data_IF_902834883571
#
_entry.id   IF_902834883571
#
_cell.length_a   1.000
_cell.length_b   1.000
_cell.length_c   1.000
_cell.angle_alpha   90.00
_cell.angle_beta   90.00
_cell.angle_gamma   90.00
#
_symmetry.space_group_name_H-M   'P 1'
#
loop_
_entity.id
_entity.type
_entity.pdbx_description
1 polymer ?
#
# COMPACT_ATOMS: atom_id res chain seq x y z
N UNK A 1 14.31 12.47 3.46
CA UNK A 1 15.23 12.05 2.57
C UNK A 1 15.36 14.55 2.29
N UNK A 2 14.86 15.05 2.75
CA UNK A 2 15.54 16.59 2.61
C UNK A 2 16.17 17.46 3.46
N UNK A 3 16.38 16.39 4.70
CA UNK A 3 17.36 17.06 5.90
C UNK A 3 18.89 16.79 5.52
N UNK A 4 19.16 16.04 4.73
CA UNK A 4 20.61 15.36 4.73
C UNK A 4 21.36 15.71 3.77
N UNK A 5 20.52 16.36 1.95
CA UNK A 5 21.48 17.13 1.04
C UNK A 5 22.12 18.33 2.49
N UNK A 6 21.12 19.25 2.74
CA UNK A 6 21.51 20.45 3.23
C UNK A 6 22.46 19.98 4.91
N UNK A 7 22.14 19.08 5.55
CA UNK A 7 23.48 18.57 6.52
C UNK A 7 24.48 18.41 6.01
N UNK A 8 24.97 17.49 4.55
CA UNK A 8 26.03 17.06 4.07
C UNK A 8 26.82 18.55 3.70
N UNK A 9 26.19 19.30 3.00
CA UNK A 9 26.48 20.50 2.69
C UNK A 9 26.80 21.57 3.90
N UNK A 10 26.07 21.81 4.91
CA UNK A 10 26.64 22.54 5.93
C UNK A 10 28.35 21.80 6.11
N UNK A 11 27.90 20.91 6.49
CA UNK A 11 29.39 19.79 7.22
C UNK A 11 30.66 20.48 5.87
N UNK A 12 30.40 20.17 4.62
CA UNK A 12 31.32 21.00 3.38
C UNK A 12 31.87 22.30 3.81
N UNK A 13 30.78 23.24 3.74
CA UNK A 13 30.90 24.47 4.38
C UNK A 13 31.66 24.66 5.56
N UNK A 14 31.45 23.97 6.84
CA UNK A 14 32.45 24.20 7.77
C UNK A 14 33.56 23.43 7.82
N UNK A 15 33.90 22.39 6.83
CA UNK A 15 34.90 21.82 6.46
C UNK A 15 35.75 22.57 6.15
N UNK A 16 35.67 23.76 5.12
CA UNK A 16 36.34 24.65 4.55
C UNK A 16 37.49 25.65 5.45
N UNK A 17 36.52 26.35 6.63
CA UNK A 17 37.76 27.18 7.37
C UNK A 17 38.41 25.91 7.96
N UNK A 18 37.87 25.17 8.56
CA UNK A 18 38.89 24.36 9.13
C UNK A 18 40.11 24.13 8.73
N UNK A 19 39.67 22.94 7.69
CA UNK A 19 41.18 22.98 6.26
C UNK A 19 41.59 24.34 5.91
N UNK A 20 41.31 24.77 6.41
CA UNK A 20 42.03 26.23 5.97
C UNK A 20 42.77 26.91 6.67
N UNK A 21 42.32 26.66 8.17
CA UNK A 21 43.33 27.16 9.23
C UNK A 21 44.19 26.37 9.77
N UNK A 22 44.07 24.88 9.65
CA UNK A 22 44.83 23.56 10.25
C UNK A 22 45.75 23.14 9.44
N UNK A 23 45.33 23.06 7.77
CA UNK A 23 46.46 22.50 6.91
C UNK A 23 47.10 23.69 6.06
N UNK A 24 45.75 24.03 5.43
CA UNK A 24 46.42 25.45 4.11
C UNK A 24 47.72 26.51 4.89
N UNK A 25 46.67 27.46 6.02
CA UNK A 25 47.84 28.27 6.90
C UNK A 25 49.09 27.94 7.32
N UNK A 26 49.32 26.89 8.20
CA UNK A 26 50.28 26.64 8.89
C UNK A 26 51.41 26.23 8.02
N UNK A 27 50.62 25.40 6.85
CA UNK A 27 51.95 25.00 5.91
C UNK A 27 52.27 26.05 4.85
N UNK A 28 52.13 27.02 4.87
CA UNK A 28 52.22 28.07 3.95
C UNK A 28 53.11 29.62 4.88
N UNK A 29 52.95 29.27 5.97
CA UNK A 29 53.52 30.53 6.61
C UNK A 29 54.84 30.01 7.32
N UNK A 30 54.74 28.87 7.86
CA UNK A 30 55.85 28.26 8.82
C UNK A 30 56.58 27.23 8.39
N UNK A 31 57.39 26.49 9.36
CA UNK A 31 57.92 25.35 9.18
C UNK A 31 57.40 24.65 10.30
N UNK A 32 58.06 22.80 9.97
CA UNK A 32 57.02 22.12 10.34
C UNK A 32 56.87 22.35 12.00
N UNK A 33 58.16 22.84 12.57
CA UNK A 33 57.51 22.74 14.03
C UNK A 33 56.43 23.97 14.62
N UNK A 34 56.05 24.56 13.58
CA UNK A 34 54.66 25.60 13.48
C UNK A 34 53.75 25.15 13.80
N UNK A 35 53.51 24.22 12.52
CA UNK A 35 52.73 23.04 11.95
C UNK A 35 52.31 22.41 13.39
N UNK A 36 53.26 21.87 13.90
CA UNK A 36 53.12 21.15 15.33
C UNK A 36 52.37 21.76 16.55
N UNK A 37 53.02 22.97 16.58
CA UNK A 37 52.37 23.97 17.99
C UNK A 37 50.92 24.47 17.55
N UNK A 38 50.44 25.16 16.58
CA UNK A 38 49.10 24.88 15.75
C UNK A 38 48.43 23.96 16.25
N UNK A 39 48.39 22.71 15.66
CA UNK A 39 47.96 21.46 16.02
C UNK A 39 48.05 20.78 17.65
N UNK A 40 49.04 20.97 18.65
CA UNK A 40 48.75 21.01 19.74
C UNK A 40 47.82 21.85 20.43
N UNK A 41 48.18 22.94 20.01
CA UNK A 41 47.16 24.36 20.71
C UNK A 41 45.76 24.15 20.48
N UNK A 42 45.35 23.51 19.36
CA UNK A 42 43.83 23.48 18.87
C UNK A 42 43.30 21.99 19.09
N UNK A 43 44.76 21.32 19.90
CA UNK A 43 44.34 19.74 19.94
C UNK A 43 42.53 19.21 20.18
N UNK A 44 42.10 19.60 20.97
CA UNK A 44 40.53 20.06 21.48
C UNK A 44 39.74 19.90 20.32
N UNK A 45 40.01 20.78 19.53
CA UNK A 45 39.01 21.22 18.05
C UNK A 45 39.76 19.98 17.41
N UNK A 46 40.78 19.79 17.28
CA UNK A 46 41.05 18.52 16.32
C UNK A 46 40.04 17.28 16.58
N UNK A 47 40.34 17.20 17.64
CA UNK A 47 39.71 15.90 18.67
C UNK A 47 38.11 15.69 18.13
N UNK A 48 37.37 17.07 18.32
CA UNK A 48 36.06 17.39 18.30
C UNK A 48 35.20 16.85 16.88
N UNK A 49 36.47 17.53 15.76
CA UNK A 49 36.10 17.24 14.80
C UNK A 49 36.16 15.96 14.23
N UNK A 50 37.06 15.16 14.51
CA UNK A 50 37.32 13.76 14.41
C UNK A 50 36.39 12.90 15.27
N UNK A 51 35.87 13.53 16.26
CA UNK A 51 34.41 12.63 16.69
C UNK A 51 33.50 13.04 16.07
N UNK A 52 33.43 13.90 15.56
CA UNK A 52 31.91 14.58 14.46
C UNK A 52 32.19 13.92 13.45
N UNK A 53 33.53 13.82 12.33
CA UNK A 53 33.61 13.18 11.24
C UNK A 53 33.32 11.36 11.24
N UNK A 54 33.81 10.52 12.35
CA UNK A 54 33.19 9.06 13.10
C UNK A 54 31.92 9.47 13.18
N UNK A 55 30.92 10.33 13.79
CA UNK A 55 29.67 10.11 14.04
C UNK A 55 28.89 10.02 12.72
N UNK A 56 29.05 11.18 11.86
CA UNK A 56 28.35 11.25 10.78
C UNK A 56 28.76 10.28 9.86
N UNK A 57 29.93 9.79 10.01
CA UNK A 57 30.25 7.84 9.12
C UNK A 57 29.56 7.02 9.49
N UNK A 58 29.44 6.74 10.92
CA UNK A 58 28.56 5.90 11.93
C UNK A 58 27.02 6.20 11.36
N UNK A 59 26.43 6.97 11.52
CA UNK A 59 25.16 7.97 10.81
C UNK A 59 24.85 7.18 9.75
N UNK A 60 25.57 7.29 8.78
CA UNK A 60 25.34 6.97 7.37
C UNK A 60 25.86 5.45 7.17
N UNK A 61 26.64 5.20 8.08
CA UNK A 61 26.55 3.58 7.80
C UNK A 61 25.47 2.51 8.62
N UNK A 62 24.94 2.76 9.83
CA UNK A 62 23.88 2.67 10.18
C UNK A 62 22.77 2.70 9.47
N UNK A 63 22.69 3.92 8.72
CA UNK A 63 21.24 3.99 7.77
C UNK A 63 21.61 3.41 6.37
N UNK A 64 23.22 3.11 5.95
CA UNK A 64 22.48 2.06 4.64
C UNK A 64 22.04 0.65 4.97
N UNK A 65 22.72 0.44 6.61
CA UNK A 65 22.39 -1.19 6.89
C UNK A 65 20.99 -1.55 6.98
N UNK A 66 20.10 -0.38 7.08
CA UNK A 66 18.62 -0.46 7.82
C UNK A 66 18.09 -0.17 6.17
N UNK A 67 18.31 0.58 5.34
CA UNK A 67 17.84 0.35 3.93
C UNK A 67 18.07 -0.92 3.62
N UNK A 68 19.21 -1.26 3.14
CA UNK A 68 19.27 -2.09 3.04
C UNK A 68 19.02 -3.58 3.37
N UNK A 69 18.42 -3.81 4.79
CA UNK A 69 17.82 -4.63 5.43
C UNK A 69 16.04 -4.44 5.16
N UNK A 70 15.77 -3.38 5.28
CA UNK A 70 14.60 -2.54 4.74
C UNK A 70 13.73 -3.47 3.33
N UNK A 71 15.28 -3.42 2.63
CA UNK A 71 14.86 -3.83 0.78
C UNK A 71 14.70 -5.28 1.49
N UNK A 72 16.12 -5.90 1.94
CA UNK A 72 15.91 -7.45 1.87
C UNK A 72 14.51 -8.00 2.74
N UNK A 73 14.02 -6.82 3.42
CA UNK A 73 13.08 -8.11 4.30
C UNK A 73 11.81 -7.58 3.56
N UNK A 74 11.48 -6.53 2.86
CA UNK A 74 10.32 -6.25 1.85
C UNK A 74 10.80 -7.11 0.19
N UNK A 75 11.48 -7.48 -0.12
CA UNK A 75 11.51 -8.88 -0.75
C UNK A 75 11.46 -9.96 -0.81
N UNK A 76 11.72 -10.28 0.57
CA UNK A 76 11.28 -11.64 1.30
C UNK A 76 9.77 -11.83 1.28
N UNK A 77 9.00 -10.91 2.04
CA UNK A 77 7.81 -10.75 2.29
C UNK A 77 7.21 -10.41 1.01
N UNK A 78 7.28 -9.37 0.02
CA UNK A 78 6.87 -9.69 -1.38
C UNK A 78 6.98 -10.80 -2.00
N UNK A 79 7.61 -11.83 -1.90
CA UNK A 79 7.85 -13.14 -2.67
C UNK A 79 6.27 -13.82 -1.85
N UNK A 80 5.61 -13.82 -1.08
CA UNK A 80 4.57 -14.51 -0.49
C UNK A 80 3.43 -13.47 -1.15
N UNK A 81 3.39 -12.43 -1.60
CA UNK A 81 2.52 -11.71 -1.77
C UNK A 81 1.27 -12.10 -3.09
N UNK A 82 1.77 -12.64 -4.25
CA UNK A 82 1.19 -13.62 -4.98
C UNK A 82 0.30 -14.79 -4.55
N UNK A 83 0.90 -15.62 -3.67
CA UNK A 83 -0.32 -16.35 -2.80
C UNK A 83 -1.71 -15.91 -2.12
N UNK A 84 -0.88 -14.20 -1.26
CA UNK A 84 -1.33 -14.01 -0.64
C UNK A 84 -3.20 -13.23 -1.62
N UNK A 85 -2.52 -12.68 -2.71
CA UNK A 85 -3.38 -11.99 -3.55
C UNK A 85 -4.78 -12.87 -4.36
N UNK A 86 -3.66 -14.56 -4.68
CA UNK A 86 -4.53 -15.46 -5.01
C UNK A 86 -6.15 -16.07 -3.89
N UNK A 87 -5.57 -16.24 -2.67
CA UNK A 87 -6.42 -16.05 -1.88
C UNK A 87 -7.24 -15.46 -1.79
N UNK A 88 -7.11 -14.16 -1.54
CA UNK A 88 -8.29 -12.70 -1.13
C UNK A 88 -9.10 -13.08 -2.66
N UNK A 89 -8.60 -13.10 -4.07
CA UNK A 89 -9.31 -13.79 -5.13
C UNK A 89 -10.29 -14.38 -5.40
N UNK A 90 -9.69 -15.42 -4.87
CA UNK A 90 -10.63 -16.51 -4.41
C UNK A 90 -11.91 -15.94 -3.64
N UNK A 91 -11.29 -15.46 -2.59
CA UNK A 91 -12.77 -15.02 -1.38
C UNK A 91 -13.43 -14.30 -2.10
N UNK A 92 -12.50 -13.03 -3.10
CA UNK A 92 -13.90 -12.34 -3.81
C UNK A 92 -14.67 -13.24 -4.83
N UNK A 93 -14.32 -13.87 -5.33
CA UNK A 93 -14.98 -14.99 -6.57
C UNK A 93 -16.25 -15.55 -5.51
N UNK A 94 -15.65 -16.54 -4.52
CA UNK A 94 -16.91 -16.86 -3.82
C UNK A 94 -17.52 -16.17 -3.06
N UNK A 95 -17.51 -14.83 -2.86
CA UNK A 95 -18.95 -13.87 -2.69
C UNK A 95 -19.46 -13.30 -3.54
N UNK A 96 -18.67 -13.48 -4.74
CA UNK A 96 -19.87 -13.12 -5.82
C UNK A 96 -21.42 -13.49 -6.17
N UNK A 97 -21.49 -14.76 -5.66
CA UNK A 97 -22.56 -15.26 -5.81
C UNK A 97 -23.89 -14.63 -5.03
N UNK A 98 -23.07 -14.50 -3.78
CA UNK A 98 -24.37 -14.38 -2.42
C UNK A 98 -24.86 -12.95 -2.91
N UNK A 99 -23.43 -11.99 -3.36
CA UNK A 99 -24.02 -10.42 -3.11
C UNK A 99 -25.09 -10.09 -4.74
N UNK A 100 -24.82 -11.14 -5.46
CA UNK A 100 -25.29 -11.14 -6.80
C UNK A 100 -26.64 -11.92 -6.78
N UNK A 101 -26.92 -12.58 -5.95
CA UNK A 101 -27.98 -13.64 -5.96
C UNK A 101 -29.03 -12.47 -4.88
N UNK A 102 -28.57 -11.77 -3.86
CA UNK A 102 -29.12 -10.44 -3.44
C UNK A 102 -29.46 -9.69 -3.74
N UNK A 103 -28.50 -9.08 -4.74
CA UNK A 103 -29.13 -7.98 -5.98
C UNK A 103 -30.14 -8.69 -7.26
N UNK A 104 -29.80 -9.54 -7.35
CA UNK A 104 -31.18 -9.98 -8.14
C UNK A 104 -32.89 -9.85 -7.85
N UNK A 105 -32.33 -10.44 -6.03
CA UNK A 105 -33.61 -10.50 -5.70
C UNK A 105 -34.16 -9.24 -4.81
N UNK A 106 -33.90 -8.16 -5.07
CA UNK A 106 -34.32 -7.00 -4.62
C UNK A 106 -34.84 -5.90 -6.00
N UNK A 107 -34.72 -7.00 -7.55
CA UNK A 107 -35.31 -6.88 -8.52
C UNK A 107 -36.27 -7.29 -8.74
N UNK A 108 -36.31 -8.45 -7.99
CA UNK A 108 -37.85 -9.44 -8.16
C UNK A 108 -38.83 -8.52 -7.16
N UNK A 109 -40.00 -8.33 -7.63
CA UNK A 109 -40.82 -7.34 -6.73
C UNK A 109 -41.66 -8.57 -6.30
N UNK A 110 -41.63 -9.30 -6.39
CA UNK A 110 -42.70 -11.03 -6.01
C UNK A 110 -42.23 -11.66 -4.82
N UNK A 111 -40.24 -11.81 -4.56
CA UNK A 111 -39.94 -12.39 -3.56
C UNK A 111 -39.68 -11.45 -2.08
N UNK A 112 -40.28 -10.48 -2.15
CA UNK A 112 -40.49 -9.17 -0.72
C UNK A 112 -38.86 -9.49 -0.04
N UNK A 113 -37.90 -10.22 -0.19
CA UNK A 113 -36.43 -10.39 -0.02
C UNK A 113 -36.73 -10.74 1.75
N UNK A 114 -37.67 -11.50 1.92
CA UNK A 114 -37.75 -12.07 3.45
C UNK A 114 -37.20 -13.88 3.59
N UNK A 115 -36.86 -14.12 3.03
CA UNK A 115 -36.31 -15.69 2.60
C UNK A 115 -34.75 -15.43 3.08
N UNK A 116 -34.29 -16.37 3.73
CA UNK A 116 -32.73 -16.65 3.62
C UNK A 116 -32.01 -16.67 1.96
N UNK A 117 -31.08 -16.47 2.12
CA UNK A 117 -30.07 -16.10 0.62
C UNK A 117 -29.43 -18.23 0.63
N UNK A 118 -29.75 -18.21 -0.59
CA UNK A 118 -29.46 -19.70 -0.65
C UNK A 118 -27.81 -19.84 -0.96
N UNK A 119 -26.95 -18.86 -1.45
CA UNK A 119 -25.76 -18.62 -1.33
C UNK A 119 -24.52 -18.78 0.33
N UNK A 120 -24.04 -19.71 -0.06
CA UNK A 120 -23.19 -19.36 1.29
C UNK A 120 -22.36 -17.98 1.53
N UNK A 121 -22.15 -17.90 2.76
CA UNK A 121 -21.10 -16.58 3.43
C UNK A 121 -19.88 -17.17 3.30
N UNK A 122 -19.16 -16.78 2.48
CA UNK A 122 -17.84 -17.28 2.48
C UNK A 122 -16.81 -16.95 3.61
N UNK A 123 -15.84 -17.91 4.32
CA UNK A 123 -14.81 -17.65 5.21
C UNK A 123 -14.36 -16.37 4.81
N UNK A 124 -13.44 -15.64 5.03
CA UNK A 124 -12.64 -14.94 5.01
C UNK A 124 -11.38 -15.42 5.30
N UNK A 125 -9.89 -15.74 4.29
CA UNK A 125 -8.72 -16.23 4.72
C UNK A 125 -7.97 -15.68 5.89
N UNK A 126 -7.20 -16.49 6.80
CA UNK A 126 -6.47 -15.59 7.81
C UNK A 126 -5.13 -15.61 7.42
N UNK A 127 -4.44 -16.20 6.42
CA UNK A 127 -3.14 -16.41 6.36
C UNK A 127 -2.95 -14.70 5.49
N UNK A 128 -3.67 -14.20 4.77
CA UNK A 128 -2.96 -12.68 3.75
C UNK A 128 -2.79 -11.59 4.76
N UNK A 129 -3.51 -11.53 5.84
CA UNK A 129 -2.92 -10.69 6.73
C UNK A 129 -1.49 -10.39 7.22
N UNK A 130 -0.97 -11.56 7.52
CA UNK A 130 0.31 -11.45 7.77
C UNK A 130 1.30 -11.02 6.85
N UNK A 131 0.87 -11.06 5.34
CA UNK A 131 2.34 -11.07 4.56
C UNK A 131 1.85 -9.53 4.36
N UNK A 132 0.14 -8.94 4.14
CA UNK A 132 0.24 -7.56 3.53
C UNK A 132 0.53 -6.80 4.80
N UNK A 133 1.06 -6.95 6.03
CA UNK A 133 1.31 -6.40 7.22
C UNK A 133 2.90 -6.54 7.03
N UNK A 134 3.66 -7.45 6.55
CA UNK A 134 4.99 -7.10 6.33
C UNK A 134 5.29 -6.60 5.43
N UNK A 135 4.48 -6.59 4.16
CA UNK A 135 4.77 -5.55 2.87
C UNK A 135 4.64 -4.23 3.10
N UNK A 136 3.70 -4.18 3.56
CA UNK A 136 3.14 -2.41 4.83
C UNK A 136 4.55 -2.28 5.00
N UNK A 137 4.66 -2.69 6.08
CA UNK A 137 6.00 -2.29 7.44
C UNK A 137 7.24 -2.04 6.46
N UNK A 138 7.79 -2.41 5.39
CA UNK A 138 8.89 -2.56 4.47
C UNK A 138 8.63 -1.79 2.98
N UNK A 139 7.60 -1.50 2.52
CA UNK A 139 7.51 -1.21 1.55
C UNK A 139 7.51 0.96 1.13
N UNK A 140 7.42 1.33 -0.20
CA UNK A 140 7.97 2.57 -0.58
C UNK A 140 6.03 3.05 -0.11
N UNK A 141 5.92 4.34 0.41
CA UNK A 141 4.65 4.51 0.72
C UNK A 141 3.45 4.65 -0.18
N UNK A 142 3.71 4.86 -1.31
CA UNK A 142 3.08 4.43 -2.11
C UNK A 142 2.51 3.12 -2.30
N UNK A 143 2.96 2.29 -2.52
CA UNK A 143 2.79 0.71 -2.43
C UNK A 143 2.38 0.56 -0.79
N UNK A 144 2.58 0.84 0.05
CA UNK A 144 2.31 0.61 1.51
C UNK A 144 0.45 1.05 1.67
N UNK A 145 0.36 2.41 0.82
CA UNK A 145 -1.17 3.03 1.50
C UNK A 145 -1.87 2.10 0.14
N UNK A 146 -1.41 1.92 -0.72
CA UNK A 146 -2.22 0.63 -1.81
C UNK A 146 -2.42 -0.59 -1.28
N UNK A 147 -1.75 -1.34 -0.43
CA UNK A 147 -1.89 -2.39 0.08
C UNK A 147 -2.90 -1.84 1.04
N UNK A 148 -2.58 -1.21 2.17
CA UNK A 148 -3.44 -0.35 3.10
C UNK A 148 -4.52 -0.57 2.51
N UNK A 149 -5.03 0.43 1.32
CA UNK A 149 -6.20 0.83 0.80
C UNK A 149 -6.67 -0.96 0.07
N UNK A 150 -6.37 -1.40 -0.07
CA UNK A 150 -7.17 -2.85 -0.32
C UNK A 150 -7.59 -3.74 0.95
N UNK A 151 -7.15 -3.61 1.74
CA UNK A 151 -7.43 -4.00 3.46
C UNK A 151 -8.40 -3.69 4.02
N UNK A 152 -8.54 -2.18 3.88
CA UNK A 152 -9.51 -1.46 4.27
C UNK A 152 -10.79 -1.51 3.54
N UNK A 153 -10.64 -2.11 2.18
CA UNK A 153 -11.68 -1.98 1.35
C UNK A 153 -12.39 -3.30 1.35
N UNK A 154 -11.91 -4.49 1.66
CA UNK A 154 -11.77 -6.15 1.85
C UNK A 154 -12.62 -6.07 3.13
N UNK A 155 -11.85 -5.62 4.29
CA UNK A 155 -12.93 -5.51 5.64
C UNK A 155 -14.16 -5.02 5.88
N UNK A 156 -14.35 -3.79 5.00
CA UNK A 156 -15.67 -3.07 4.25
C UNK A 156 -16.21 -3.78 3.62
N UNK A 157 -16.01 -4.76 2.87
CA UNK A 157 -16.46 -5.57 1.73
C UNK A 157 -17.18 -6.74 2.59
N UNK A 158 -16.13 -7.56 3.50
CA UNK A 158 -16.22 -8.99 4.16
C UNK A 158 -17.91 -8.57 5.67
N UNK A 159 -17.24 -7.13 6.29
CA UNK A 159 -18.40 -6.84 7.37
C UNK A 159 -20.37 -7.07 6.60
N UNK A 160 -20.12 -5.99 5.60
CA UNK A 160 -21.21 -5.97 4.30
C UNK A 160 -21.97 -7.33 3.96
N UNK A 161 -21.23 -7.42 3.83
CA UNK A 161 -21.29 -9.42 3.36
C UNK A 161 -21.92 -10.16 4.38
N UNK A 162 -21.32 -9.86 5.33
CA UNK A 162 -22.00 -10.89 6.49
C UNK A 162 -23.59 -10.01 7.25
N UNK A 163 -23.54 -8.66 7.42
CA UNK A 163 -24.60 -8.38 7.76
C UNK A 163 -25.67 -8.47 6.42
N UNK A 164 -25.43 -8.55 5.25
CA UNK A 164 -26.19 -8.87 4.35
C UNK A 164 -27.08 -10.54 4.13
N UNK A 165 -26.58 -10.84 4.69
CA UNK A 165 -26.94 -12.43 5.01
C UNK A 165 -27.82 -12.10 6.58
N UNK A 166 -27.76 -11.62 7.39
CA UNK A 166 -28.92 -11.09 8.33
C UNK A 166 -30.07 -10.38 7.80
N UNK A 167 -29.85 -9.42 7.05
CA UNK A 167 -30.84 -8.30 6.46
C UNK A 167 -31.98 -9.70 5.37
N UNK A 168 -31.54 -11.03 5.24
CA UNK A 168 -32.38 -11.70 4.27
C UNK A 168 -32.49 -12.74 4.93
N UNK A 169 -32.92 -12.70 6.68
CA UNK A 169 -33.71 -13.78 7.81
C UNK A 169 -34.94 -13.35 7.23
N UNK A 170 -35.66 -13.83 7.60
CA UNK A 170 -37.25 -14.19 7.87
C UNK A 170 -37.82 -12.85 9.07
N UNK A 171 -36.78 -12.74 10.35
CA UNK A 171 -37.41 -12.13 11.24
C UNK A 171 -36.62 -10.70 11.28
N UNK A 172 -35.82 -10.84 9.94
CA UNK A 172 -35.16 -9.05 9.90
C UNK A 172 -36.20 -8.07 9.46
N UNK A 173 -35.73 -6.62 10.61
CA UNK A 173 -36.64 -5.52 10.08
C UNK A 173 -35.82 -4.77 9.05
N UNK A 174 -35.08 -5.13 8.63
CA UNK A 174 -34.15 -4.30 7.29
C UNK A 174 -34.61 -4.49 6.12
N UNK A 175 -35.24 -4.10 5.42
CA UNK A 175 -35.32 -4.34 3.68
C UNK A 175 -34.13 -3.95 2.99
N UNK A 176 -33.41 -5.05 2.48
CA UNK A 176 -32.21 -4.72 1.48
C UNK A 176 -32.25 -3.99 0.27
N UNK A 177 -31.67 -2.76 0.00
CA UNK A 177 -32.24 -1.69 -1.10
C UNK A 177 -31.29 -1.94 -2.45
N UNK A 178 -31.81 -1.92 -3.28
CA UNK A 178 -31.14 -2.57 -5.15
C UNK A 178 -29.71 -1.32 -5.06
N UNK A 179 -30.10 -0.40 -5.27
CA UNK A 179 -29.11 0.65 -5.23
C UNK A 179 -27.55 0.47 -4.66
N UNK A 180 -27.95 -0.01 -3.09
CA UNK A 180 -27.10 -0.39 -1.98
C UNK A 180 -26.18 -1.89 -2.30
N UNK A 181 -26.75 -2.90 -2.77
CA UNK A 181 -26.33 -4.05 -3.35
C UNK A 181 -25.77 -3.85 -5.07
N UNK A 182 -26.05 -3.03 -5.66
CA UNK A 182 -25.44 -2.59 -6.77
C UNK A 182 -23.94 -2.40 -6.89
N UNK A 183 -24.05 -1.18 -5.49
CA UNK A 183 -22.92 -0.64 -5.07
C UNK A 183 -21.72 -1.62 -4.47
N UNK A 184 -22.23 -2.98 -3.89
CA UNK A 184 -21.17 -3.73 -3.36
C UNK A 184 -21.28 -4.50 -4.63
N UNK A 185 -22.10 -4.86 -5.43
CA UNK A 185 -20.86 -5.56 -6.48
C UNK A 185 -20.54 -4.64 -7.03
N UNK A 186 -20.12 -3.17 -7.05
CA UNK A 186 -19.10 -2.49 -7.79
C UNK A 186 -17.96 -2.53 -6.80
N UNK A 187 -18.14 -2.32 -5.74
CA UNK A 187 -17.03 -2.45 -5.27
C UNK A 187 -16.52 -4.01 -4.74
N UNK A 188 -16.78 -5.03 -4.79
CA UNK A 188 -16.72 -6.36 -4.87
C UNK A 188 -16.16 -6.57 -6.45
N UNK A 189 -15.94 -5.67 -7.75
CA UNK A 189 -15.10 -6.09 -8.60
C UNK A 189 -14.01 -4.79 -8.51
N UNK A 190 -14.25 -3.34 -7.89
CA UNK A 190 -13.23 -2.78 -7.84
C UNK A 190 -11.81 -3.80 -6.67
N UNK A 191 -12.15 -4.45 -5.93
CA UNK A 191 -11.51 -5.40 -5.11
C UNK A 191 -10.55 -6.37 -5.90
N UNK A 192 -11.54 -6.60 -6.68
CA UNK A 192 -10.85 -7.86 -7.52
C UNK A 192 -9.76 -6.99 -8.83
N UNK A 193 -10.19 -5.77 -9.27
CA UNK A 193 -9.29 -5.15 -10.03
C UNK A 193 -7.96 -4.58 -9.73
N UNK A 194 -8.42 -4.06 -8.34
CA UNK A 194 -6.93 -3.99 -7.78
C UNK A 194 -5.86 -4.71 -7.70
N UNK A 195 -6.88 -5.95 -6.84
CA UNK A 195 -5.71 -7.05 -6.60
C UNK A 195 -4.75 -7.58 -7.75
N UNK A 196 -5.68 -7.38 -8.69
CA UNK A 196 -5.57 -7.63 -10.35
C UNK A 196 -4.37 -7.01 -10.70
N UNK A 197 -4.25 -6.09 -10.65
CA UNK A 197 -3.18 -4.78 -10.69
C UNK A 197 -1.78 -4.97 -10.58
N UNK A 198 -1.55 -5.62 -9.10
CA UNK A 198 -0.85 -6.00 -8.23
C UNK A 198 -0.19 -7.51 -8.82
N UNK A 199 -0.58 -8.17 -9.60
CA UNK A 199 -0.37 -9.33 -9.36
C UNK A 199 1.37 -9.24 -10.77
N UNK A 200 1.84 -8.71 -11.22
CA UNK A 200 2.17 -8.34 -12.04
C UNK A 200 3.80 -7.33 -11.37
N UNK A 201 3.30 -6.79 -10.38
CA UNK A 201 4.19 -6.22 -9.51
C UNK A 201 4.37 -7.26 -8.74
N UNK A 202 3.59 -8.01 -8.32
CA UNK A 202 3.95 -9.16 -7.04
C UNK A 202 4.79 -9.96 -7.51
N UNK A 203 4.90 -10.33 -8.47
CA UNK A 203 5.87 -11.42 -9.12
C UNK A 203 7.35 -10.53 -10.05
N UNK A 204 7.20 -9.08 -9.65
CA UNK A 204 8.18 -8.60 -10.84
C UNK A 204 8.95 -8.80 -11.66
N UNK A 205 7.22 -8.56 -12.40
CA UNK A 205 7.61 -8.49 -13.97
C UNK A 205 7.49 -7.28 -14.26
N UNK A 206 6.94 -6.47 -13.51
CA UNK A 206 6.75 -4.93 -14.26
C UNK A 206 6.98 -4.36 -12.84
N UNK A 207 7.15 -2.71 -12.94
CA UNK A 207 7.13 -1.74 -11.69
C UNK A 207 5.42 -1.81 -10.94
N UNK A 208 5.57 -0.86 -10.16
CA UNK A 208 3.86 -1.20 -9.22
C UNK A 208 2.90 0.14 -10.04
N UNK A 209 1.75 -0.30 -10.54
CA UNK A 209 1.41 0.89 -11.36
C UNK A 209 0.12 0.82 -10.40
N UNK A 210 0.46 2.69 -10.56
CA UNK A 210 -0.90 3.09 -9.39
C UNK A 210 -1.86 3.86 -10.11
N UNK A 211 -2.26 3.55 -11.59
CA UNK A 211 -2.63 3.70 -12.56
C UNK A 211 -4.34 3.80 -11.76
N UNK A 212 -5.31 4.76 -12.69
CA UNK A 212 -6.67 4.58 -12.28
C UNK A 212 -7.18 3.40 -12.77
N UNK A 213 -8.18 2.26 -12.33
CA UNK A 213 -8.36 0.99 -12.81
C UNK A 213 -9.41 1.48 -14.01
N UNK A 214 -9.39 0.96 -15.03
CA UNK A 214 -10.18 1.02 -16.43
C UNK A 214 -11.81 0.34 -15.89
N UNK A 215 -12.43 0.98 -17.00
CA UNK A 215 -14.02 0.42 -16.17
C UNK A 215 -14.12 -0.92 -17.52
N UNK A 216 -13.12 -1.39 -18.33
CA UNK A 216 -13.24 -2.53 -18.74
C UNK A 216 -12.49 -3.84 -17.61
N UNK A 217 -11.78 -3.23 -16.50
CA UNK A 217 -11.36 -4.44 -15.28
C UNK A 217 -12.60 -4.61 -14.53
N UNK A 218 -13.69 -3.70 -14.49
CA UNK A 218 -14.89 -4.37 -13.86
C UNK A 218 -15.76 -5.11 -14.66
N UNK A 219 -15.74 -4.46 -16.00
CA UNK A 219 -16.60 -5.29 -16.73
C UNK A 219 -16.30 -6.68 -17.22
N UNK A 220 -14.84 -7.08 -17.15
CA UNK A 220 -14.61 -8.30 -16.73
C UNK A 220 -14.68 -9.16 -15.76
N UNK A 221 -14.61 -8.44 -14.79
CA UNK A 221 -15.24 -9.17 -13.56
C UNK A 221 -16.50 -9.76 -13.48
N UNK A 222 -17.40 -8.73 -13.71
CA UNK A 222 -19.07 -8.34 -14.26
C UNK A 222 -19.42 -9.92 -14.76
N UNK A 223 -18.61 -10.25 -16.21
CA UNK A 223 -18.55 -11.30 -17.37
C UNK A 223 -18.27 -12.48 -16.14
N UNK A 224 -17.26 -12.52 -15.50
CA UNK A 224 -16.56 -13.85 -14.84
C UNK A 224 -17.89 -14.01 -14.13
N UNK A 225 -18.42 -13.02 -13.29
CA UNK A 225 -19.36 -13.93 -12.50
C UNK A 225 -21.37 -14.13 -13.10
N UNK A 226 -20.93 -14.01 -14.63
CA UNK A 226 -22.21 -14.00 -15.28
C UNK A 226 -23.32 -12.83 -15.18
N UNK A 227 -23.00 -11.52 -15.08
CA UNK A 227 -23.90 -10.51 -15.31
C UNK A 227 -23.64 -9.79 -16.80
N UNK A 228 -24.29 -10.05 -17.67
CA UNK A 228 -24.37 -8.83 -18.57
C UNK A 228 -24.69 -7.91 -18.17
N UNK A 229 -23.82 -6.68 -18.85
CA UNK A 229 -23.52 -5.37 -18.43
C UNK A 229 -24.29 -4.52 -19.17
N UNK A 230 -24.77 -5.08 -20.92
CA UNK A 230 -25.95 -4.81 -21.73
C UNK A 230 -27.02 -4.75 -21.29
N UNK A 231 -27.61 -5.64 -20.67
CA UNK A 231 -28.53 -5.99 -19.87
C UNK A 231 -28.75 -5.30 -18.35
N UNK A 232 -28.18 -4.59 -18.10
CA UNK A 232 -27.84 -3.81 -16.61
C UNK A 232 -27.34 -2.34 -16.95
N UNK A 233 -27.87 -1.65 -17.74
CA UNK A 233 -27.12 -0.02 -17.91
C UNK A 233 -27.19 1.00 -16.61
N UNK A 234 -27.84 0.87 -15.76
CA UNK A 234 -28.14 1.33 -14.02
C UNK A 234 -26.11 1.22 -13.57
N UNK A 235 -25.94 -0.49 -13.52
CA UNK A 235 -24.43 -0.60 -13.17
C UNK A 235 -23.62 -0.26 -14.07
N UNK A 236 -24.14 -0.35 -15.48
CA UNK A 236 -22.96 0.21 -16.63
C UNK A 236 -22.71 1.44 -16.12
N UNK A 237 -23.52 2.18 -16.42
CA UNK A 237 -23.37 3.64 -16.57
C UNK A 237 -22.71 4.08 -14.97
N UNK A 238 -23.13 3.71 -14.05
CA UNK A 238 -22.58 3.47 -12.25
C UNK A 238 -20.98 3.24 -12.89
N UNK A 239 -21.10 2.11 -12.99
CA UNK A 239 -19.11 1.95 -13.04
C UNK A 239 -18.98 2.97 -14.31
N UNK A 240 -19.00 3.04 -15.31
CA UNK A 240 -18.30 4.68 -16.42
C UNK A 240 -18.37 5.95 -15.73
N UNK A 241 -19.07 6.24 -14.69
CA UNK A 241 -19.13 7.34 -13.58
C UNK A 241 -17.72 7.25 -12.47
N UNK A 242 -17.84 6.08 -11.93
CA UNK A 242 -16.78 6.15 -10.71
C UNK A 242 -15.96 5.11 -10.66
N UNK A 243 -15.57 4.58 -11.89
CA UNK A 243 -14.01 3.18 -12.21
C UNK A 243 -13.13 3.89 -11.66
N UNK A 244 -12.80 5.34 -12.07
CA UNK A 244 -11.11 5.83 -11.61
C UNK A 244 -11.43 6.46 -10.39
N UNK A 245 -12.19 6.42 -9.57
CA UNK A 245 -12.62 7.41 -8.19
C UNK A 245 -11.89 6.09 -7.14
N UNK A 246 -10.65 6.70 -6.58
CA UNK A 246 -10.57 5.97 -5.17
C UNK A 246 -11.28 6.78 -4.05
N UNK A 247 -12.39 5.64 -3.68
CA UNK A 247 -13.41 6.17 -3.10
C UNK A 247 -12.21 6.40 -1.51
N UNK A 248 -11.86 7.77 -1.30
CA UNK A 248 -11.08 7.89 0.23
C UNK A 248 -12.80 7.66 1.34
N UNK A 249 -12.49 6.73 1.93
CA UNK A 249 -13.50 6.84 3.24
C UNK A 249 -13.67 7.66 3.90
#
# INVERSE_FOLDING_TARGET
>A
MYWLVPLNWVCVVLAIPYVLSMLVYPFTVGDWEHVHAVWFTWQSLNTGVLAFVASILALNAVRYSEEKKRQRNFIASKAFLPQALSELSSYCNACAPLVIEAWRRTQDRTDRCNTPLTSKLPKLPDSYQQVFKDCISEATPEVAEHLAYILVRLQIHHSRTESLVEEFLPESKITPVSISLMTQVFALAELQSLMSQLFDYARGTTGFDNSALSASSFFSFYRLWNIDIEENEDLKIFTERNHGKRWNT
#
